data_IF_453013182037
#
_entry.id   IF_453013182037
#
_cell.length_a   1.000
_cell.length_b   1.000
_cell.length_c   1.000
_cell.angle_alpha   90.00
_cell.angle_beta   90.00
_cell.angle_gamma   90.00
#
_symmetry.space_group_name_H-M   'P 1'
#
loop_
_entity.id
_entity.type
_entity.pdbx_description
1 polymer ?
#
# COMPACT_ATOMS: atom_id res chain seq x y z
N UNK A 1 -26.62 3.61 -6.09
CA UNK A 1 -26.19 2.49 -6.86
C UNK A 1 -25.78 1.65 -5.77
N UNK A 2 -26.58 0.22 -5.61
CA UNK A 2 -25.85 -0.85 -4.71
C UNK A 2 -24.14 -1.28 -4.79
N UNK A 3 -23.95 -1.50 -3.42
CA UNK A 3 -22.31 -1.66 -3.24
C UNK A 3 -22.57 -3.33 -2.82
N UNK A 4 -22.34 -3.73 -4.41
CA UNK A 4 -22.25 -5.48 -4.41
C UNK A 4 -20.74 -5.69 -3.75
N UNK A 5 -20.06 -5.28 -3.90
CA UNK A 5 -18.85 -5.61 -2.72
C UNK A 5 -19.43 -5.35 -1.20
N UNK A 6 -19.67 -4.75 -0.65
CA UNK A 6 -19.85 -4.34 0.58
C UNK A 6 -21.12 -5.47 0.59
N UNK A 7 -22.09 -5.74 -0.10
CA UNK A 7 -22.64 -6.96 0.30
C UNK A 7 -22.22 -8.37 0.46
N UNK A 8 -21.07 -8.48 -0.63
CA UNK A 8 -20.35 -9.34 -0.32
C UNK A 8 -19.31 -10.25 0.91
N UNK A 9 -19.15 -8.82 0.84
CA UNK A 9 -17.60 -9.12 2.46
C UNK A 9 -18.83 -9.31 3.98
N UNK A 10 -20.44 -8.71 3.64
CA UNK A 10 -20.99 -9.02 4.95
C UNK A 10 -20.96 -10.75 5.11
N UNK A 11 -20.90 -11.51 3.98
CA UNK A 11 -20.75 -12.52 4.20
C UNK A 11 -19.73 -13.21 4.67
N UNK A 12 -18.50 -13.19 4.95
CA UNK A 12 -17.54 -13.20 5.47
C UNK A 12 -16.81 -12.75 6.98
N UNK A 13 -17.59 -11.55 6.96
CA UNK A 13 -17.05 -10.22 8.12
C UNK A 13 -18.43 -10.01 9.11
N UNK A 14 -18.04 -10.07 9.75
CA UNK A 14 -19.53 -9.57 11.26
C UNK A 14 -19.44 -8.14 10.98
N UNK A 15 -20.97 -7.59 11.08
CA UNK A 15 -21.04 -5.93 11.08
C UNK A 15 -20.00 -5.33 11.68
N UNK A 16 -19.29 -5.53 13.07
CA UNK A 16 -18.52 -4.95 13.59
C UNK A 16 -16.89 -4.95 13.14
N UNK A 17 -16.47 -5.93 12.34
CA UNK A 17 -15.53 -5.86 11.68
C UNK A 17 -15.43 -5.14 10.41
N UNK A 18 -16.65 -5.03 9.77
CA UNK A 18 -16.40 -4.25 8.36
C UNK A 18 -16.78 -3.19 8.80
N UNK A 19 -16.82 -2.71 9.96
CA UNK A 19 -17.25 -1.36 10.43
C UNK A 19 -15.91 -0.68 10.38
N UNK A 20 -15.15 -1.19 11.27
CA UNK A 20 -13.73 -0.99 11.57
C UNK A 20 -12.98 -0.84 10.41
N UNK A 21 -12.74 -1.68 9.73
CA UNK A 21 -12.22 -1.57 8.30
C UNK A 21 -12.95 -0.56 7.33
N UNK A 22 -14.02 -0.58 7.19
CA UNK A 22 -14.28 1.15 6.46
C UNK A 22 -13.83 2.21 7.26
N UNK A 23 -13.69 2.35 8.32
CA UNK A 23 -13.60 3.67 9.34
C UNK A 23 -11.94 4.13 9.26
N UNK A 24 -10.86 2.98 9.24
CA UNK A 24 -9.78 3.02 9.10
C UNK A 24 -8.82 4.01 8.18
N UNK A 25 -8.13 4.61 8.67
CA UNK A 25 -7.56 5.57 7.70
C UNK A 25 -6.36 5.15 7.55
N UNK A 26 -5.87 4.95 5.82
CA UNK A 26 -4.93 4.41 5.78
C UNK A 26 -3.96 5.38 4.62
N UNK A 27 -2.68 5.42 4.99
CA UNK A 27 -1.73 6.47 3.72
C UNK A 27 -1.09 5.39 3.38
N UNK A 28 -1.12 5.66 1.94
CA UNK A 28 -0.37 5.03 0.65
C UNK A 28 0.80 5.80 0.84
N UNK A 29 1.89 5.01 0.76
CA UNK A 29 3.17 6.32 0.53
C UNK A 29 4.36 5.25 -0.55
N UNK A 30 3.96 6.02 -2.03
CA UNK A 30 4.43 5.55 -3.15
C UNK A 30 2.84 4.55 -3.93
N UNK A 31 2.66 5.45 -5.05
CA UNK A 31 1.90 4.38 -6.31
C UNK A 31 2.32 3.32 -6.99
N UNK A 32 3.70 3.34 -6.66
CA UNK A 32 4.26 2.11 -7.36
C UNK A 32 3.64 0.60 -7.45
N UNK A 33 4.88 -0.47 -7.95
CA UNK A 33 4.29 -1.72 -7.72
C UNK A 33 3.23 -2.44 -6.35
N UNK A 34 4.38 -2.44 -5.50
CA UNK A 34 3.65 -2.81 -4.23
C UNK A 34 2.53 -1.68 -3.67
N UNK A 35 2.53 -0.39 -3.89
CA UNK A 35 1.62 0.48 -3.31
C UNK A 35 0.50 0.71 -4.29
N UNK A 36 0.13 0.42 -5.50
CA UNK A 36 -0.85 0.25 -6.42
C UNK A 36 -1.44 -0.89 -6.32
N UNK A 37 -0.66 -2.01 -6.11
CA UNK A 37 -1.29 -3.28 -5.93
C UNK A 37 -2.04 -3.57 -4.39
N UNK A 38 -1.49 -3.37 -3.49
CA UNK A 38 -1.59 -3.00 -2.13
C UNK A 38 -2.88 -2.53 -1.71
N UNK A 39 -3.61 -0.90 -2.38
CA UNK A 39 -4.23 -0.47 -2.35
C UNK A 39 -5.51 -1.15 -3.31
N UNK A 40 -5.61 -1.38 -4.54
CA UNK A 40 -6.42 -2.21 -4.92
C UNK A 40 -6.69 -3.73 -4.22
N UNK A 41 -5.76 -4.33 -3.37
CA UNK A 41 -6.39 -5.21 -2.36
C UNK A 41 -7.24 -4.54 -0.90
N UNK A 42 -6.70 -3.44 -0.55
CA UNK A 42 -7.44 -3.12 0.55
C UNK A 42 -8.43 -2.09 0.47
N UNK A 43 -9.18 -2.02 -1.09
CA UNK A 43 -10.39 -1.49 -1.41
C UNK A 43 -11.41 -2.41 -1.40
N UNK A 44 -10.65 -4.06 -1.98
CA UNK A 44 -11.14 -5.24 -2.11
C UNK A 44 -11.68 -5.78 -0.80
N UNK A 45 -10.82 -5.56 0.22
CA UNK A 45 -10.99 -6.21 1.86
C UNK A 45 -11.86 -4.93 2.38
N UNK A 46 -12.76 -3.96 1.72
CA UNK A 46 -13.65 -2.81 2.16
C UNK A 46 -13.07 -1.92 2.68
N UNK A 47 -11.40 -1.47 2.85
CA UNK A 47 -11.43 -0.38 3.15
C UNK A 47 -12.08 1.03 2.49
N UNK A 48 -12.47 1.63 3.26
CA UNK A 48 -12.98 3.14 1.63
C UNK A 48 -12.35 4.50 2.24
N UNK A 49 -11.32 4.58 3.25
CA UNK A 49 -10.63 5.82 3.67
C UNK A 49 -9.00 5.64 3.15
N UNK A 50 -8.76 5.69 2.06
CA UNK A 50 -7.27 5.58 1.98
C UNK A 50 -7.02 7.29 1.59
N UNK A 51 -5.79 7.39 1.85
CA UNK A 51 -4.84 8.67 1.11
C UNK A 51 -3.80 7.88 0.44
N UNK A 52 -3.42 8.60 -0.55
CA UNK A 52 -2.41 7.78 -1.41
C UNK A 52 -1.20 9.28 -2.06
N UNK A 53 -0.15 9.41 -1.71
CA UNK A 53 0.83 10.21 -1.78
C UNK A 53 2.13 9.93 -3.00
N UNK A 54 2.13 10.35 -4.24
CA UNK A 54 3.23 10.06 -5.02
C UNK A 54 3.26 11.58 -6.01
N UNK A 55 4.08 11.12 -6.75
CA UNK A 55 4.44 12.62 -7.41
C UNK A 55 4.70 12.19 -9.13
N UNK A 56 4.70 11.28 -9.39
CA UNK A 56 5.02 10.13 -10.50
C UNK A 56 4.18 10.06 -11.79
N UNK A 57 4.60 10.45 -13.07
CA UNK A 57 4.04 10.09 -13.92
C UNK A 57 3.87 8.64 -14.12
N UNK A 58 2.94 7.92 -14.31
CA UNK A 58 3.06 6.10 -15.41
C UNK A 58 3.78 6.38 -16.63
N UNK A 59 4.89 5.70 -16.62
CA UNK A 59 5.33 4.92 -17.82
C UNK A 59 5.20 3.44 -18.21
N UNK A 60 5.45 3.30 -19.63
CA UNK A 60 5.00 1.96 -20.01
C UNK A 60 6.11 1.16 -19.27
N UNK A 61 6.78 1.43 -18.81
CA UNK A 61 8.09 0.17 -17.91
C UNK A 61 7.53 -0.38 -16.56
N UNK A 62 6.08 0.30 -15.94
CA UNK A 62 5.84 0.29 -14.85
C UNK A 62 4.21 -0.93 -15.29
N UNK A 63 4.02 -0.46 -16.06
CA UNK A 63 2.85 -1.55 -16.57
C UNK A 63 3.23 -3.23 -16.28
N UNK A 64 4.35 -3.39 -16.68
CA UNK A 64 4.33 -5.04 -15.40
C UNK A 64 4.53 -5.14 -14.40
N UNK A 65 4.01 -4.48 -13.38
CA UNK A 65 3.71 -4.62 -12.14
C UNK A 65 3.00 -4.09 -11.24
N UNK A 66 2.66 -2.58 -11.82
CA UNK A 66 1.88 -1.75 -11.14
C UNK A 66 0.07 -1.89 -11.97
N UNK A 67 -0.92 -1.74 -11.02
CA UNK A 67 -2.11 -1.57 -11.16
C UNK A 67 -2.32 -0.66 -12.01
N UNK A 68 -2.54 -0.09 -13.16
CA UNK A 68 -2.38 0.38 -13.94
C UNK A 68 -2.80 -0.05 -15.37
N UNK A 69 -3.25 0.53 -16.54
CA UNK A 69 -3.73 0.40 -18.16
C UNK A 69 -2.87 0.94 -19.42
N UNK A 70 -3.04 0.20 -20.26
CA UNK A 70 -2.25 0.98 -21.27
C UNK A 70 -2.80 2.38 -21.26
N UNK A 71 -3.89 2.84 -21.34
CA UNK A 71 -4.47 4.20 -21.74
C UNK A 71 -4.42 5.44 -20.57
N UNK A 72 -3.74 4.59 -19.76
CA UNK A 72 -3.32 5.36 -18.27
C UNK A 72 -1.79 5.87 -18.18
N UNK A 73 -0.66 5.74 -19.64
CA UNK A 73 0.11 6.14 -19.60
C UNK A 73 0.64 7.21 -20.06
N UNK A 74 1.13 8.13 -18.87
CA UNK A 74 1.54 9.98 -19.19
C UNK A 74 0.61 10.43 -18.34
N UNK A 75 -0.13 9.42 -17.94
CA UNK A 75 -1.39 10.26 -16.32
C UNK A 75 -0.27 10.12 -15.16
N UNK A 76 -0.54 11.42 -14.23
CA UNK A 76 -0.37 11.15 -12.68
C UNK A 76 -0.29 9.97 -12.05
N UNK A 77 0.85 8.89 -11.24
CA UNK A 77 0.18 8.08 -10.66
C UNK A 77 -1.30 7.92 -9.65
N UNK A 78 -0.81 8.53 -8.68
CA UNK A 78 -2.13 9.07 -8.17
C UNK A 78 -3.61 9.02 -8.68
N UNK A 79 -3.56 9.60 -9.91
CA UNK A 79 -4.56 9.91 -10.95
C UNK A 79 -5.56 8.97 -11.38
N UNK A 80 -4.50 8.01 -11.94
CA UNK A 80 -4.98 6.72 -12.73
C UNK A 80 -4.86 5.36 -11.06
N UNK A 81 -4.77 5.73 -10.21
CA UNK A 81 -5.07 4.69 -8.90
C UNK A 81 -6.51 4.85 -8.57
N UNK A 82 -6.87 6.44 -8.66
CA UNK A 82 -7.65 7.19 -7.75
C UNK A 82 -8.92 6.35 -8.66
N UNK A 83 -9.07 6.86 -9.81
CA UNK A 83 -9.93 5.87 -11.09
C UNK A 83 -10.25 4.45 -10.54
N UNK A 84 -8.87 3.44 -10.47
CA UNK A 84 -9.47 2.59 -10.80
C UNK A 84 -10.12 1.69 -9.51
N UNK A 85 -9.36 2.18 -8.18
CA UNK A 85 -9.98 1.85 -7.03
C UNK A 85 -11.54 2.82 -7.06
N UNK A 86 -11.89 3.79 -7.83
CA UNK A 86 -13.00 3.64 -7.84
C UNK A 86 -13.52 3.23 -8.70
N UNK A 87 -13.31 2.04 -9.34
CA UNK A 87 -13.79 1.10 -10.28
C UNK A 87 -14.52 0.20 -9.33
N UNK A 88 -13.40 -0.08 -8.20
CA UNK A 88 -13.88 -1.05 -7.09
C UNK A 88 -14.66 -1.32 -6.32
N UNK A 89 -14.39 0.46 -5.69
CA UNK A 89 -15.59 0.66 -4.88
C UNK A 89 -15.48 1.78 -4.81
N UNK A 90 -17.01 2.65 -5.73
CA UNK A 90 -17.37 3.68 -6.00
C UNK A 90 -17.58 4.44 -4.43
N UNK A 91 -18.32 3.75 -3.39
CA UNK A 91 -18.09 4.60 -2.26
C UNK A 91 -16.90 4.91 -1.09
N UNK A 92 -15.82 4.67 -1.94
CA UNK A 92 -14.60 4.86 -1.29
C UNK A 92 -14.05 6.20 -1.30
N UNK A 93 -13.25 6.44 -0.10
CA UNK A 93 -13.27 7.84 -0.04
C UNK A 93 -11.49 8.02 -0.34
N UNK A 94 -10.95 8.41 -1.83
CA UNK A 94 -10.01 8.28 -1.96
C UNK A 94 -8.92 9.91 -1.92
N UNK A 95 -8.06 9.82 -0.84
CA UNK A 95 -7.48 11.37 -1.47
C UNK A 95 -6.55 11.00 -2.02
N UNK A 96 -5.61 12.19 -2.96
CA UNK A 96 -4.55 11.88 -3.70
C UNK A 96 -3.79 13.27 -3.26
N UNK A 97 -2.64 13.05 -3.11
CA UNK A 97 -1.63 13.68 -2.76
C UNK A 97 0.11 14.21 -3.55
N UNK A 98 -0.15 14.70 -4.67
CA UNK A 98 0.53 14.73 -5.67
C UNK A 98 1.94 15.82 -5.52
N UNK A 99 2.95 15.11 -4.30
CA UNK A 99 3.55 16.22 -3.61
C UNK A 99 4.87 14.82 -3.30
N UNK A 100 6.27 15.38 -3.42
CA UNK A 100 7.50 14.38 -2.82
C UNK A 100 7.19 14.42 -1.35
N UNK A 101 7.40 13.16 -0.50
CA UNK A 101 7.59 13.09 0.86
C UNK A 101 8.94 13.82 0.88
N UNK A 102 8.87 14.82 2.34
CA UNK A 102 9.96 15.49 2.76
C UNK A 102 9.64 15.97 4.35
N UNK A 103 10.66 16.23 4.93
CA UNK A 103 10.94 16.97 6.44
C UNK A 103 9.91 17.18 6.93
N UNK A 104 9.38 18.30 6.03
CA UNK A 104 8.80 19.18 6.51
C UNK A 104 7.20 18.98 6.25
N UNK A 105 6.50 17.78 5.24
CA UNK A 105 5.43 17.54 5.18
C UNK A 105 4.92 16.25 5.55
N UNK A 106 6.10 15.29 5.77
CA UNK A 106 5.76 13.68 6.31
C UNK A 106 4.82 13.95 7.47
N UNK A 107 4.97 15.02 8.95
CA UNK A 107 4.06 14.75 9.73
C UNK A 107 2.63 15.22 9.53
N UNK A 108 2.27 16.35 9.12
CA UNK A 108 0.90 16.83 8.27
C UNK A 108 0.05 15.24 7.47
N UNK A 109 1.03 14.48 7.04
CA UNK A 109 0.17 13.76 5.75
C UNK A 109 0.15 12.67 7.04
N UNK A 110 0.93 12.23 7.95
CA UNK A 110 0.47 10.56 8.93
C UNK A 110 -0.09 11.18 9.98
N UNK A 111 -0.19 12.44 10.77
CA UNK A 111 -0.71 12.46 11.98
C UNK A 111 -2.39 12.31 12.15
N UNK A 112 -2.85 12.12 10.55
CA UNK A 112 -4.42 11.89 10.96
C UNK A 112 -4.80 10.30 10.68
N UNK A 113 -3.60 9.77 9.93
CA UNK A 113 -3.41 8.03 9.56
C UNK A 113 -3.77 7.33 10.42
N UNK A 114 -4.05 5.98 10.76
CA UNK A 114 -4.44 5.00 11.33
C UNK A 114 -2.85 4.09 11.13
N UNK A 115 -2.85 3.96 10.41
CA UNK A 115 -1.77 2.82 9.77
C UNK A 115 -1.11 3.66 8.66
N UNK A 116 -0.15 3.08 8.14
CA UNK A 116 0.94 3.42 6.90
C UNK A 116 1.34 2.31 6.29
N UNK A 117 1.36 2.35 5.03
CA UNK A 117 1.69 1.30 3.77
C UNK A 117 2.67 2.00 3.00
N UNK A 118 4.05 1.98 3.76
CA UNK A 118 5.22 2.44 3.20
C UNK A 118 5.76 1.50 1.87
N UNK A 119 5.81 2.12 0.38
CA UNK A 119 5.93 1.38 -0.76
C UNK A 119 7.18 2.36 -1.81
N UNK A 120 7.51 3.10 -1.75
CA UNK A 120 8.58 4.02 -2.09
C UNK A 120 9.88 3.43 -2.34
N UNK A 121 10.07 3.63 -3.39
CA UNK A 121 11.78 3.33 -3.80
C UNK A 121 12.94 3.76 -3.49
N UNK A 122 12.94 5.21 -3.35
CA UNK A 122 13.76 6.57 -3.09
C UNK A 122 13.79 6.03 -1.02
N UNK A 123 15.08 6.20 -1.06
CA UNK A 123 15.60 5.43 0.28
C UNK A 123 15.54 6.68 1.40
N UNK A 124 15.48 7.94 0.81
CA UNK A 124 15.44 9.05 1.73
C UNK A 124 14.10 9.22 1.59
N UNK A 125 13.21 9.00 1.25
CA UNK A 125 11.44 8.78 1.30
C UNK A 125 10.87 7.83 2.34
N UNK A 126 11.60 6.52 1.80
CA UNK A 126 11.66 5.33 3.22
C UNK A 126 12.38 6.07 4.45
N UNK A 127 13.21 6.28 4.44
CA UNK A 127 14.35 6.96 5.85
C UNK A 127 13.46 8.07 6.65
N UNK A 128 12.71 8.99 6.03
CA UNK A 128 11.82 9.76 6.52
C UNK A 128 10.23 9.81 6.78
N UNK A 129 9.59 8.46 6.63
CA UNK A 129 8.60 8.16 6.87
C UNK A 129 8.70 7.15 8.19
N UNK A 130 9.18 5.99 7.85
CA UNK A 130 9.71 5.61 8.59
C UNK A 130 10.16 6.15 10.10
N UNK A 131 10.62 7.23 10.03
CA UNK A 131 11.67 7.93 11.40
C UNK A 131 10.18 9.13 12.02
N UNK A 132 9.57 9.38 11.58
CA UNK A 132 8.36 10.20 11.51
C UNK A 132 7.03 9.20 11.86
N UNK A 133 6.93 7.82 11.50
CA UNK A 133 6.04 6.70 12.07
C UNK A 133 6.43 6.87 13.87
N UNK A 134 7.98 6.67 13.95
CA UNK A 134 8.71 5.94 14.92
C UNK A 134 8.07 6.87 16.01
N UNK A 135 8.43 8.50 15.78
CA UNK A 135 8.25 9.54 16.33
C UNK A 135 6.43 9.44 17.00
N UNK A 136 6.03 9.38 15.77
CA UNK A 136 4.39 9.85 16.21
C UNK A 136 4.11 8.49 16.67
N UNK A 137 4.40 7.35 16.87
CA UNK A 137 4.52 5.94 17.59
C UNK A 137 2.90 5.32 16.53
N UNK A 138 3.15 5.67 15.39
CA UNK A 138 1.85 5.07 14.17
C UNK A 138 2.53 3.68 13.86
N UNK A 139 1.26 2.79 13.38
CA UNK A 139 2.07 1.88 12.45
C UNK A 139 2.23 1.88 11.41
N UNK A 140 3.42 1.16 11.09
CA UNK A 140 3.57 1.22 9.33
C UNK A 140 4.05 -0.06 9.21
N UNK A 141 3.53 -0.44 8.12
CA UNK A 141 4.03 -1.36 7.38
C UNK A 141 5.39 -1.47 6.15
N UNK A 142 6.28 -1.77 6.30
CA UNK A 142 7.52 -1.09 4.59
C UNK A 142 7.96 -2.15 3.98
N UNK A 143 8.38 -1.93 3.01
CA UNK A 143 9.27 -2.93 2.08
C UNK A 143 10.43 -2.85 1.71
N UNK A 144 11.25 -3.93 1.66
CA UNK A 144 12.41 -4.24 1.55
C UNK A 144 13.42 -5.13 0.99
N UNK A 145 13.66 -5.45 -0.54
CA UNK A 145 14.22 -6.16 -1.04
C UNK A 145 13.15 -7.30 -1.89
N UNK A 146 12.37 -6.90 -2.99
CA UNK A 146 11.70 -7.90 -3.81
C UNK A 146 12.04 -7.65 -5.27
N UNK A 147 12.99 -7.38 -5.64
CA UNK A 147 13.57 -7.07 -7.57
C UNK A 147 13.80 -8.34 -7.67
N UNK A 148 13.59 -8.67 -8.72
CA UNK A 148 14.09 -9.96 -9.34
C UNK A 148 12.80 -10.56 -9.52
N UNK A 149 13.45 -12.02 -10.18
CA UNK A 149 12.50 -13.83 -10.27
C UNK A 149 12.76 -14.55 -9.38
N UNK A 150 13.48 -14.44 -8.61
CA UNK A 150 14.21 -15.30 -7.37
C UNK A 150 13.08 -15.96 -6.62
N UNK A 151 13.55 -17.22 -6.13
CA UNK A 151 12.35 -17.65 -4.66
C UNK A 151 11.73 -16.98 -3.88
N UNK A 152 10.60 -16.64 -4.77
CA UNK A 152 9.40 -16.43 -3.91
C UNK A 152 9.18 -16.10 -2.81
N UNK A 153 9.46 -17.93 -1.73
CA UNK A 153 9.19 -17.79 -0.61
C UNK A 153 10.03 -16.92 0.15
N UNK A 154 11.05 -16.47 -0.15
CA UNK A 154 11.54 -15.32 0.58
C UNK A 154 11.31 -14.10 0.85
N UNK A 155 9.72 -13.81 0.12
CA UNK A 155 9.52 -12.78 0.05
C UNK A 155 8.54 -13.00 1.82
N UNK A 156 9.05 -12.63 2.87
CA UNK A 156 8.09 -12.86 4.25
C UNK A 156 7.95 -11.04 4.93
N UNK A 157 6.86 -11.36 5.75
CA UNK A 157 6.56 -10.22 6.42
C UNK A 157 7.42 -10.60 7.90
N UNK A 158 8.14 -9.29 8.54
CA UNK A 158 8.67 -9.69 9.78
C UNK A 158 8.38 -8.76 10.72
N UNK A 159 7.62 -9.06 11.35
CA UNK A 159 8.16 -8.01 12.71
C UNK A 159 8.76 -7.23 13.34
N UNK A 160 8.98 -6.14 13.56
CA UNK A 160 10.82 -5.39 14.35
C UNK A 160 10.24 -4.95 15.77
N UNK A 161 8.85 -4.37 15.62
CA UNK A 161 8.36 -4.42 16.95
C UNK A 161 6.84 -4.29 16.78
N UNK A 162 6.21 -3.53 17.61
CA UNK A 162 4.50 -3.68 18.06
C UNK A 162 4.01 -2.43 17.30
N UNK A 163 4.35 -2.01 16.39
CA UNK A 163 4.13 -1.17 15.18
C UNK A 163 4.72 -0.90 14.19
N UNK A 164 5.94 -1.90 13.86
CA UNK A 164 6.82 -1.73 12.56
C UNK A 164 6.94 -3.30 11.88
N UNK A 165 6.49 -3.26 10.93
CA UNK A 165 6.75 -4.64 10.21
C UNK A 165 7.56 -4.33 8.88
N UNK A 166 8.38 -4.79 8.16
CA UNK A 166 8.77 -5.11 6.82
C UNK A 166 8.42 -6.33 6.04
N UNK A 167 7.99 -5.83 4.82
CA UNK A 167 8.20 -7.24 3.92
C UNK A 167 8.98 -6.97 2.68
N UNK A 168 9.63 -8.57 2.23
CA UNK A 168 10.41 -8.70 1.67
C UNK A 168 11.19 -9.37 2.06
N UNK A 169 12.50 -9.90 0.97
CA UNK A 169 13.76 -10.86 1.53
C UNK A 169 14.58 -9.75 2.04
N UNK A 170 14.64 -8.45 2.35
CA UNK A 170 15.77 -7.78 2.98
C UNK A 170 16.98 -7.27 2.06
N UNK A 171 17.23 -8.46 1.14
CA UNK A 171 18.56 -8.22 0.37
C UNK A 171 18.81 -7.87 -1.13
N UNK A 172 17.54 -8.11 -1.78
CA UNK A 172 17.32 -8.24 -3.54
C UNK A 172 17.03 -6.51 -3.51
N UNK A 173 18.02 -5.76 -3.73
CA UNK A 173 17.95 -4.25 -4.97
C UNK A 173 17.26 -4.63 -5.95
N UNK A 174 16.38 -3.54 -6.76
CA UNK A 174 16.25 -3.71 -8.17
C UNK A 174 18.15 -2.70 -8.72
N UNK A 175 18.52 -3.46 -9.60
CA UNK A 175 19.45 -3.21 -9.81
C UNK A 175 19.34 -3.71 -11.75
N UNK A 176 20.30 -2.93 -12.61
CA UNK A 176 20.46 -3.22 -14.15
C UNK A 176 20.46 -5.02 -14.27
N UNK A 177 19.74 -5.49 -14.83
CA UNK A 177 19.31 -6.84 -15.34
C UNK A 177 18.71 -7.63 -14.25
N UNK A 178 18.20 -6.82 -13.12
CA UNK A 178 17.69 -7.61 -12.18
C UNK A 178 16.31 -6.42 -11.51
N UNK A 179 14.97 -6.60 -12.37
CA UNK A 179 13.87 -5.38 -12.64
C UNK A 179 13.16 -5.74 -11.76
N UNK A 180 12.06 -4.53 -11.47
CA UNK A 180 11.09 -5.18 -10.62
C UNK A 180 9.72 -6.44 -11.52
N UNK A 181 9.21 -7.47 -11.42
CA UNK A 181 8.65 -8.20 -11.76
C UNK A 181 7.30 -8.54 -10.97
N UNK A 182 6.06 -8.64 -11.53
CA UNK A 182 4.74 -9.22 -10.86
C UNK A 182 5.09 -9.83 -9.95
N UNK A 183 4.68 -11.03 -10.10
CA UNK A 183 5.05 -11.68 -9.23
C UNK A 183 5.86 -11.65 -7.49
N UNK A 184 6.91 -11.12 -7.71
CA UNK A 184 7.14 -10.87 -6.00
C UNK A 184 6.77 -9.56 -5.67
N UNK A 185 6.70 -8.26 -6.35
CA UNK A 185 5.87 -7.15 -6.22
C UNK A 185 4.45 -7.50 -5.49
N UNK A 186 3.48 -8.62 -6.03
CA UNK A 186 2.28 -8.44 -6.03
C UNK A 186 2.17 -9.47 -4.52
N UNK A 187 3.27 -10.71 -4.49
CA UNK A 187 3.45 -11.37 -3.22
C UNK A 187 3.60 -10.19 -1.71
N UNK A 188 4.39 -9.47 -2.24
CA UNK A 188 4.85 -8.14 -1.06
C UNK A 188 3.33 -7.64 -0.86
N UNK A 189 2.81 -7.14 -1.29
CA UNK A 189 2.02 -6.22 -1.44
C UNK A 189 0.42 -6.93 -0.44
N UNK A 190 0.50 -8.00 -1.26
CA UNK A 190 -0.45 -9.54 -0.32
C UNK A 190 0.20 -9.60 0.73
N UNK A 191 0.92 -9.62 1.14
CA UNK A 191 1.63 -10.18 2.69
C UNK A 191 1.28 -8.14 3.45
N UNK A 192 1.96 -7.34 2.54
CA UNK A 192 1.12 -5.86 3.64
C UNK A 192 0.05 -5.38 3.38
N UNK A 193 -1.20 -5.86 2.73
CA UNK A 193 -2.64 -5.96 3.07
C UNK A 193 -3.03 -6.68 4.14
N UNK A 194 -2.63 -8.00 3.95
CA UNK A 194 -3.28 -8.97 5.21
C UNK A 194 -2.72 -8.68 6.54
N UNK A 195 -1.61 -7.96 6.20
CA UNK A 195 -1.10 -7.57 7.58
C UNK A 195 -1.89 -6.42 8.61
N UNK A 196 -1.97 -5.22 7.37
CA UNK A 196 -3.41 -4.11 7.78
C UNK A 196 -4.33 -5.31 8.27
N UNK A 197 -4.95 -5.85 7.53
CA UNK A 197 -6.28 -6.37 8.02
C UNK A 197 -6.01 -7.44 9.57
N UNK A 198 -5.36 -7.71 9.60
CA UNK A 198 -4.76 -8.73 10.94
C UNK A 198 -4.46 -7.95 11.68
N UNK A 199 -3.97 -7.07 12.10
CA UNK A 199 -3.67 -5.63 13.03
C UNK A 199 -4.60 -5.17 13.38
N UNK A 200 -5.82 -4.95 12.32
CA UNK A 200 -6.67 -4.15 13.02
C UNK A 200 -8.20 -5.62 13.41
N UNK A 201 -7.96 -6.68 13.04
CA UNK A 201 -8.87 -7.27 13.78
C UNK A 201 -8.25 -8.06 14.85
N UNK A 202 -7.32 -7.94 15.30
CA UNK A 202 -6.80 -8.22 16.23
C UNK A 202 -6.16 -9.77 16.32
N UNK A 203 -5.87 -10.16 15.15
CA UNK A 203 -4.96 -11.71 15.13
C UNK A 203 -4.15 -11.36 14.90
N UNK A 204 -3.16 -12.28 15.94
CA UNK A 204 -1.62 -12.20 16.17
C UNK A 204 -1.09 -13.10 16.18
N UNK A 205 -1.12 -13.97 15.04
CA UNK A 205 -0.52 -15.30 14.54
C UNK A 205 0.63 -14.48 13.47
N UNK A 206 1.70 -14.53 14.13
CA UNK A 206 2.91 -14.54 13.29
C UNK A 206 3.82 -15.86 13.13
#
# INVERSE_FOLDING_TARGET
MNNFLQQGLTKYLEKTELSKIKNTKILIAGAGGVGSNAAMLLVRCGFEKITIIDYDELEPSNLNRQFFFNEQVGTLKVCGLKENLLKINHQATITIIKERLTVDNVNNLIKNQDIILEAFDDIIAKKIIVEACHLLAKHIIAVSGIAGIGNSDKIVIRKINNRFYICGDGVTPAEIGRGLMAPRVGICAMHQANTILRLLLGIDEV
#
